data_IF_885912873990
#
_entry.id   IF_885912873990
#
_cell.length_a   1.000
_cell.length_b   1.000
_cell.length_c   1.000
_cell.angle_alpha   90.00
_cell.angle_beta   90.00
_cell.angle_gamma   90.00
#
_symmetry.space_group_name_H-M   'P 1'
#
loop_
_entity.id
_entity.type
_entity.pdbx_description
1 polymer ?
#
# COMPACT_ATOMS: atom_id res chain seq x y z
N UNK A 1 16.65 -44.80 38.69
CA UNK A 1 15.86 -45.07 37.51
C UNK A 1 14.81 -46.36 37.39
N UNK A 2 14.01 -46.24 37.15
CA UNK A 2 12.75 -47.22 36.71
C UNK A 2 11.62 -46.00 35.65
N UNK A 3 11.34 -46.64 34.79
CA UNK A 3 10.06 -45.59 34.23
C UNK A 3 9.67 -46.81 33.61
N UNK A 4 8.26 -46.86 33.91
CA UNK A 4 7.03 -47.62 33.30
C UNK A 4 5.79 -47.41 32.68
N UNK A 5 5.17 -47.44 31.52
CA UNK A 5 4.64 -46.07 30.87
C UNK A 5 3.24 -47.17 30.74
N UNK A 6 2.75 -45.60 31.33
CA UNK A 6 0.96 -46.36 31.30
C UNK A 6 0.09 -46.25 29.89
N UNK A 7 0.36 -47.53 29.36
CA UNK A 7 -0.75 -47.69 27.81
C UNK A 7 -1.74 -47.72 28.25
N UNK A 8 -2.97 -46.82 28.11
CA UNK A 8 -4.14 -46.88 28.15
C UNK A 8 -4.91 -47.37 26.50
N UNK A 9 -5.44 -48.31 26.57
CA UNK A 9 -6.32 -48.98 25.08
C UNK A 9 -7.19 -48.48 24.92
N UNK A 10 -7.11 -47.90 23.56
CA UNK A 10 -8.13 -47.16 22.40
C UNK A 10 -9.46 -48.24 22.49
N UNK A 11 -10.83 -47.88 22.83
CA UNK A 11 -12.22 -48.23 23.16
C UNK A 11 -13.29 -47.78 23.69
N UNK A 12 -14.13 -47.07 22.72
CA UNK A 12 -15.23 -46.91 23.00
C UNK A 12 -16.39 -46.10 24.25
N UNK A 13 -16.19 -45.15 23.98
CA UNK A 13 -17.36 -44.97 24.53
C UNK A 13 -17.53 -43.24 24.89
N UNK A 14 -17.11 -42.05 23.90
CA UNK A 14 -17.20 -40.70 24.02
C UNK A 14 -18.62 -40.37 23.29
N UNK A 15 -19.42 -40.42 24.17
CA UNK A 15 -21.01 -39.86 23.48
C UNK A 15 -20.66 -38.66 22.83
N UNK A 16 -20.64 -38.64 21.71
CA UNK A 16 -20.68 -37.01 21.11
C UNK A 16 -22.14 -36.65 21.63
N UNK A 17 -22.26 -35.73 22.63
CA UNK A 17 -23.80 -35.07 22.76
C UNK A 17 -24.19 -33.81 20.80
N UNK A 18 -24.76 -34.35 20.40
CA UNK A 18 -25.11 -33.86 18.73
C UNK A 18 -26.14 -32.72 19.35
N UNK A 19 -25.99 -32.19 19.57
CA UNK A 19 -26.64 -30.38 20.44
C UNK A 19 -25.76 -29.29 20.34
N UNK A 20 -24.91 -29.60 20.13
CA UNK A 20 -24.04 -27.98 19.72
C UNK A 20 -24.67 -27.40 18.69
N UNK A 21 -25.16 -26.22 18.84
CA UNK A 21 -25.37 -25.48 17.81
C UNK A 21 -24.57 -25.17 17.16
N UNK A 22 -24.68 -24.83 15.56
CA UNK A 22 -23.80 -24.52 14.49
C UNK A 22 -23.12 -23.23 15.15
N UNK A 23 -22.25 -22.93 15.50
CA UNK A 23 -21.09 -21.58 15.86
C UNK A 23 -21.81 -20.40 14.80
N UNK A 24 -23.07 -19.80 15.79
CA UNK A 24 -24.15 -18.37 15.06
C UNK A 24 -22.59 -17.47 15.05
N UNK A 25 -22.04 -17.31 13.69
CA UNK A 25 -21.19 -16.14 13.12
C UNK A 25 -22.08 -15.09 13.97
N UNK A 26 -21.32 -14.70 15.08
CA UNK A 26 -21.53 -13.03 15.75
C UNK A 26 -21.99 -11.92 14.07
N UNK A 27 -23.47 -11.54 14.05
CA UNK A 27 -23.68 -10.59 12.68
C UNK A 27 -22.47 -9.60 13.05
N UNK A 28 -21.81 -9.44 11.41
CA UNK A 28 -20.90 -8.09 11.55
C UNK A 28 -21.50 -6.92 12.32
N UNK A 29 -20.99 -6.15 12.54
CA UNK A 29 -21.55 -4.85 12.95
C UNK A 29 -21.47 -3.82 12.03
N UNK A 30 -22.73 -3.05 11.78
CA UNK A 30 -22.71 -2.29 10.68
C UNK A 30 -21.60 -1.75 10.96
N UNK A 31 -20.85 -1.04 11.64
CA UNK A 31 -19.85 -0.10 11.65
C UNK A 31 -18.46 -0.43 10.72
N UNK A 32 -18.42 -1.83 11.24
CA UNK A 32 -17.60 -2.64 10.35
C UNK A 32 -17.33 -2.64 9.12
N UNK A 33 -19.01 -3.07 8.41
CA UNK A 33 -19.25 -3.17 7.04
C UNK A 33 -18.70 -1.85 6.72
N UNK A 34 -19.28 -0.84 6.68
CA UNK A 34 -18.84 0.90 6.81
C UNK A 34 -17.75 1.21 6.88
N UNK A 35 -16.46 0.96 7.87
CA UNK A 35 -15.02 0.86 7.55
C UNK A 35 -14.59 -0.11 6.41
N UNK A 36 -14.73 -1.20 6.38
CA UNK A 36 -14.84 -1.93 5.68
C UNK A 36 -14.41 -1.33 3.77
N UNK A 37 -16.08 -0.57 3.72
CA UNK A 37 -16.25 -0.37 2.52
C UNK A 37 -15.33 1.34 2.30
N UNK A 38 -14.92 1.82 3.49
CA UNK A 38 -14.32 3.14 3.35
C UNK A 38 -12.91 2.81 2.39
N UNK A 39 -12.32 1.88 3.36
CA UNK A 39 -10.81 1.44 2.93
C UNK A 39 -11.02 0.81 1.31
N UNK A 40 -11.92 0.24 0.89
CA UNK A 40 -12.11 0.04 -0.21
C UNK A 40 -12.23 0.63 -1.56
N UNK A 41 -13.14 2.23 -0.69
CA UNK A 41 -13.35 3.25 -2.08
C UNK A 41 -11.61 3.95 -1.89
N UNK A 42 -11.54 4.15 -0.92
CA UNK A 42 -9.73 4.89 -0.43
C UNK A 42 -8.69 4.20 -1.48
N UNK A 43 -8.80 2.66 -1.08
CA UNK A 43 -8.08 2.15 -2.31
C UNK A 43 -8.03 2.10 -3.76
N UNK A 44 -9.28 2.05 -4.27
CA UNK A 44 -9.72 2.02 -5.44
C UNK A 44 -9.66 3.62 -6.04
N UNK A 45 -9.45 4.51 -5.02
CA UNK A 45 -9.32 6.17 -5.50
C UNK A 45 -8.27 6.21 -5.70
N UNK A 46 -6.96 5.68 -4.64
CA UNK A 46 -5.65 5.63 -4.90
C UNK A 46 -5.13 4.83 -6.04
N UNK A 47 -5.86 4.21 -6.40
CA UNK A 47 -5.24 3.19 -7.32
C UNK A 47 -5.80 3.83 -8.88
N UNK A 48 -6.48 4.99 -9.09
CA UNK A 48 -7.14 5.43 -10.03
C UNK A 48 -5.87 6.85 -9.97
N UNK A 49 -5.88 7.34 -8.91
CA UNK A 49 -4.23 8.28 -9.27
C UNK A 49 -2.96 7.52 -9.55
N UNK A 50 -2.72 6.70 -9.04
CA UNK A 50 -1.68 5.56 -9.62
C UNK A 50 -1.56 5.68 -11.19
N UNK A 51 -3.00 5.01 -12.08
CA UNK A 51 -2.92 4.99 -13.30
C UNK A 51 -3.05 6.28 -13.59
N UNK A 52 -3.40 7.52 -13.00
CA UNK A 52 -3.11 8.84 -14.03
C UNK A 52 -1.82 9.22 -13.86
N UNK A 53 -0.74 9.05 -12.97
CA UNK A 53 0.49 8.87 -13.08
C UNK A 53 1.46 8.65 -13.73
N UNK A 54 0.82 7.10 -13.53
CA UNK A 54 1.25 6.48 -14.83
C UNK A 54 1.21 6.59 -16.35
N UNK A 55 -0.02 6.50 -16.34
CA UNK A 55 0.09 7.47 -18.29
C UNK A 55 0.82 8.40 -18.40
N UNK A 56 0.46 9.57 -17.37
CA UNK A 56 1.13 11.12 -17.11
C UNK A 56 3.01 10.56 -17.53
N UNK A 57 3.81 9.89 -16.78
CA UNK A 57 4.62 9.43 -16.88
C UNK A 57 5.22 8.76 -18.15
N UNK A 58 4.25 8.36 -18.66
CA UNK A 58 4.70 7.49 -20.20
C UNK A 58 4.07 8.71 -21.11
N UNK A 59 3.67 9.85 -20.99
CA UNK A 59 3.82 10.94 -21.80
C UNK A 59 5.06 12.23 -21.66
N UNK A 60 5.48 12.01 -20.18
CA UNK A 60 6.62 12.72 -20.25
C UNK A 60 8.12 11.63 -20.85
N UNK A 61 7.89 10.43 -20.41
CA UNK A 61 9.04 9.83 -21.26
C UNK A 61 8.73 10.03 -23.02
N UNK A 62 8.15 10.04 -23.04
CA UNK A 62 7.79 10.15 -25.18
C UNK A 62 7.99 11.55 -25.42
N UNK A 63 7.32 12.55 -24.87
CA UNK A 63 7.47 14.08 -25.40
C UNK A 63 8.54 15.26 -24.35
N UNK A 64 9.28 14.74 -23.51
CA UNK A 64 10.29 15.07 -22.68
C UNK A 64 10.07 16.82 -22.32
N UNK A 65 9.01 17.20 -22.33
CA UNK A 65 8.76 18.79 -21.86
C UNK A 65 9.22 18.94 -20.92
N UNK A 66 9.25 20.26 -20.31
CA UNK A 66 8.60 20.62 -19.02
C UNK A 66 7.28 20.74 -18.47
N UNK A 67 6.39 20.98 -19.44
CA UNK A 67 4.86 20.83 -19.80
C UNK A 67 4.77 19.40 -18.48
N UNK A 68 4.95 18.05 -19.53
CA UNK A 68 4.61 17.16 -19.07
C UNK A 68 5.13 17.26 -17.63
N UNK A 69 6.66 17.10 -16.71
CA UNK A 69 7.13 16.83 -15.79
C UNK A 69 6.12 17.80 -15.09
N UNK A 70 5.82 19.05 -14.90
CA UNK A 70 4.91 19.91 -14.02
C UNK A 70 3.96 18.82 -13.94
N UNK A 71 3.28 18.91 -14.74
CA UNK A 71 2.05 17.79 -14.87
C UNK A 71 2.45 16.64 -13.85
N UNK A 72 3.39 15.69 -14.17
CA UNK A 72 3.74 14.59 -13.70
C UNK A 72 3.83 15.12 -11.97
N UNK A 73 4.85 15.99 -11.58
CA UNK A 73 5.28 16.17 -10.50
C UNK A 73 3.88 16.45 -9.48
N UNK A 74 2.68 17.09 -10.45
CA UNK A 74 1.66 17.56 -10.00
C UNK A 74 0.65 16.80 -9.21
N UNK A 75 0.56 15.67 -9.80
CA UNK A 75 0.28 14.24 -10.02
C UNK A 75 0.56 13.36 -8.33
N UNK A 76 1.71 13.33 -8.63
CA UNK A 76 2.56 13.19 -7.70
C UNK A 76 2.45 13.57 -5.90
N UNK A 77 2.42 14.53 -6.15
CA UNK A 77 2.33 15.34 -5.04
C UNK A 77 0.84 15.39 -4.29
N UNK A 78 -0.06 15.42 -5.22
CA UNK A 78 -1.23 15.38 -4.94
C UNK A 78 -1.44 13.52 -4.56
N UNK A 79 -1.16 12.76 -4.74
CA UNK A 79 -0.50 11.50 -4.30
C UNK A 79 -0.84 11.40 -3.02
N UNK A 80 0.72 11.95 -2.79
CA UNK A 80 1.39 11.41 -1.43
C UNK A 80 0.92 12.66 -0.59
N UNK A 81 0.34 13.52 -0.28
CA UNK A 81 -0.73 14.87 -0.10
C UNK A 81 -1.95 13.49 0.46
N UNK A 82 -2.84 13.00 -0.48
CA UNK A 82 -3.75 11.83 0.23
C UNK A 82 -3.67 10.68 0.92
N UNK A 83 -2.26 9.86 0.05
CA UNK A 83 -1.40 8.96 1.21
C UNK A 83 -1.42 9.48 2.30
N UNK A 84 -0.86 10.53 2.86
CA UNK A 84 -0.24 10.86 4.42
C UNK A 84 -1.24 11.37 4.98
N UNK A 85 -2.57 12.23 4.46
CA UNK A 85 -4.21 12.73 5.22
C UNK A 85 -4.23 11.20 5.57
N UNK A 86 -4.70 10.12 4.63
CA UNK A 86 -5.30 8.71 5.08
C UNK A 86 -4.21 7.50 5.91
N UNK A 87 -2.88 7.66 5.30
CA UNK A 87 -2.28 7.13 6.32
C UNK A 87 -2.48 7.69 7.78
N UNK A 88 -2.84 9.01 8.09
CA UNK A 88 -3.15 9.39 9.59
C UNK A 88 -5.01 8.50 10.01
N UNK A 89 -5.64 8.47 9.08
CA UNK A 89 -6.48 8.39 9.45
C UNK A 89 -6.96 6.63 10.00
N UNK A 90 -6.08 5.77 9.13
CA UNK A 90 -5.70 4.60 9.63
C UNK A 90 -4.94 3.90 10.60
N UNK A 91 -4.69 5.07 11.61
CA UNK A 91 -4.02 5.13 12.88
C UNK A 91 -4.83 4.87 13.56
N UNK A 92 -6.05 5.05 13.51
CA UNK A 92 -7.39 4.76 14.90
C UNK A 92 -7.77 3.83 14.79
N UNK A 93 -7.78 3.14 13.92
CA UNK A 93 -8.51 1.38 13.60
C UNK A 93 -7.66 0.53 13.92
N UNK A 94 -6.83 0.47 13.33
CA UNK A 94 -6.21 -0.67 13.52
C UNK A 94 -4.78 -0.97 14.23
N UNK A 95 -4.22 0.31 15.39
CA UNK A 95 -2.51 0.07 16.17
C UNK A 95 -1.38 -0.34 15.23
N UNK A 96 -1.38 0.26 13.99
CA UNK A 96 0.12 -0.05 13.63
C UNK A 96 1.41 0.57 13.92
N UNK A 97 2.60 -0.49 14.27
CA UNK A 97 3.53 -0.49 14.72
C UNK A 97 4.36 1.24 14.76
N UNK A 98 4.87 1.95 15.39
CA UNK A 98 5.91 2.90 15.17
C UNK A 98 6.80 2.61 14.01
N UNK A 99 7.53 1.77 13.80
CA UNK A 99 8.30 1.23 12.55
C UNK A 99 7.73 1.30 11.35
N UNK A 100 6.55 0.63 11.00
CA UNK A 100 5.87 0.88 10.13
C UNK A 100 5.77 2.58 9.66
N UNK A 101 5.65 3.60 10.29
CA UNK A 101 5.09 4.58 10.05
C UNK A 101 6.39 5.43 9.65
N UNK A 102 7.92 5.07 10.23
CA UNK A 102 9.10 5.51 9.92
C UNK A 102 9.15 5.07 8.52
N UNK A 103 9.07 3.94 8.33
CA UNK A 103 9.24 3.46 6.59
C UNK A 103 8.45 4.16 5.62
N UNK A 104 6.97 4.46 5.84
CA UNK A 104 6.28 5.10 5.12
C UNK A 104 6.45 6.56 4.74
N UNK A 105 7.14 7.18 5.97
CA UNK A 105 7.40 8.72 5.80
C UNK A 105 8.42 8.94 4.86
N UNK A 106 9.73 7.67 5.52
CA UNK A 106 10.65 7.40 4.65
C UNK A 106 10.30 7.72 3.50
N UNK A 107 9.98 6.60 2.88
CA UNK A 107 9.29 6.60 1.19
C UNK A 107 8.74 7.87 0.92
N UNK A 108 7.63 8.24 1.20
CA UNK A 108 7.22 9.84 0.88
C UNK A 108 8.28 10.54 0.79
N UNK A 109 9.57 10.79 1.92
CA UNK A 109 10.96 12.26 1.37
C UNK A 109 11.62 11.43 0.32
N UNK A 110 11.78 9.93 0.25
CA UNK A 110 12.39 9.61 -0.99
C UNK A 110 11.85 10.05 -2.52
N UNK A 111 10.57 9.97 -2.52
CA UNK A 111 9.95 10.23 -3.57
C UNK A 111 9.89 11.49 -3.84
N UNK A 112 9.89 12.60 -2.73
CA UNK A 112 10.23 13.83 -3.33
C UNK A 112 11.37 14.54 -3.39
N UNK A 113 12.44 13.81 -3.00
CA UNK A 113 13.39 13.80 -3.66
C UNK A 113 14.01 13.47 -5.02
N UNK A 114 13.53 11.92 -5.60
CA UNK A 114 13.31 12.10 -7.00
C UNK A 114 12.86 13.35 -7.75
N UNK A 115 11.65 13.48 -7.04
CA UNK A 115 10.91 14.27 -8.34
C UNK A 115 11.51 15.79 -8.61
N UNK A 116 12.51 15.92 -7.47
CA UNK A 116 13.35 17.35 -7.38
C UNK A 116 14.53 17.57 -8.52
N UNK A 117 15.30 15.97 -8.70
CA UNK A 117 16.01 15.96 -9.52
C UNK A 117 16.14 15.29 -10.62
N UNK A 118 14.64 15.30 -11.08
CA UNK A 118 13.84 15.44 -12.45
C UNK A 118 13.80 16.42 -13.31
N UNK A 119 14.07 17.59 -12.66
CA UNK A 119 13.74 18.87 -13.19
C UNK A 119 15.35 19.38 -13.99
N UNK A 120 16.52 18.73 -13.00
CA UNK A 120 17.86 18.99 -13.39
C UNK A 120 18.53 18.23 -14.50
N UNK A 121 17.92 16.91 -14.48
CA UNK A 121 17.65 15.84 -16.05
C UNK A 121 17.52 16.45 -17.21
N UNK A 122 16.44 16.46 -16.89
CA UNK A 122 15.64 17.54 -18.17
C UNK A 122 16.74 18.42 -18.95
N UNK A 123 17.75 19.19 -17.89
CA UNK A 123 17.99 20.39 -18.73
C UNK A 123 19.38 19.41 -19.64
N UNK A 124 19.87 18.30 -19.27
CA UNK A 124 20.98 17.42 -19.31
C UNK A 124 20.32 16.72 -21.09
N UNK A 125 21.28 16.57 -21.82
CA UNK A 125 20.94 16.24 -22.80
C UNK A 125 20.58 14.76 -23.21
N UNK A 126 21.07 14.05 -24.05
CA UNK A 126 21.16 12.43 -24.09
C UNK A 126 21.10 11.63 -23.20
N UNK A 127 22.02 12.19 -22.06
CA UNK A 127 22.05 11.04 -20.48
C UNK A 127 20.75 11.35 -19.70
N UNK A 128 20.52 12.44 -19.93
CA UNK A 128 19.52 13.29 -18.63
C UNK A 128 17.98 12.12 -19.42
N UNK A 129 17.90 11.89 -20.69
CA UNK A 129 16.89 11.38 -20.99
C UNK A 129 16.98 10.03 -20.74
N UNK A 130 17.87 9.42 -20.66
CA UNK A 130 17.81 8.10 -19.72
C UNK A 130 17.63 8.07 -18.47
N UNK A 131 18.20 8.97 -18.02
CA UNK A 131 18.21 8.97 -16.26
C UNK A 131 16.63 9.53 -16.14
N UNK A 132 15.82 10.26 -16.59
CA UNK A 132 14.38 10.45 -16.62
C UNK A 132 13.32 9.02 -16.30
N UNK A 133 13.92 8.51 -17.77
CA UNK A 133 12.97 6.97 -17.75
C UNK A 133 13.39 6.20 -16.42
N UNK A 134 14.54 6.26 -16.22
CA UNK A 134 15.33 5.47 -14.98
C UNK A 134 14.09 5.77 -13.71
N UNK A 135 14.41 6.93 -13.38
CA UNK A 135 13.95 7.66 -12.25
C UNK A 135 12.09 7.43 -12.38
N UNK A 136 11.39 7.78 -13.59
CA UNK A 136 9.80 7.44 -13.83
C UNK A 136 9.50 5.82 -13.07
N UNK A 137 10.12 5.37 -13.75
CA UNK A 137 10.45 3.93 -13.35
C UNK A 137 10.31 3.19 -11.73
N UNK A 138 12.10 4.43 -11.54
CA UNK A 138 11.85 3.88 -9.81
C UNK A 138 10.68 4.68 -8.52
N UNK A 139 9.70 5.94 -9.06
CA UNK A 139 8.99 6.67 -8.40
C UNK A 139 7.48 5.58 -8.60
N UNK A 140 7.59 4.80 -9.92
CA UNK A 140 6.40 3.93 -10.23
C UNK A 140 6.43 2.79 -9.11
N UNK A 141 7.79 2.67 -8.67
CA UNK A 141 7.91 1.49 -8.09
C UNK A 141 7.61 1.58 -6.14
N UNK A 142 8.16 2.83 -6.32
CA UNK A 142 7.52 3.30 -4.63
C UNK A 142 6.16 3.88 -4.67
N UNK A 143 5.67 4.36 -5.46
CA UNK A 143 3.81 4.84 -5.81
C UNK A 143 3.56 3.46 -5.38
N UNK A 144 3.82 2.15 -6.18
CA UNK A 144 2.81 0.97 -6.07
C UNK A 144 3.08 0.29 -4.57
N UNK A 145 4.37 0.77 -3.81
CA UNK A 145 4.70 -0.23 -2.21
C UNK A 145 4.21 0.81 -1.53
N UNK A 146 3.78 2.23 -1.70
CA UNK A 146 2.25 3.25 -0.75
C UNK A 146 1.08 2.72 -0.96
N UNK A 147 0.90 1.36 -1.60
CA UNK A 147 -0.65 0.87 -2.08
C UNK A 147 -0.92 -0.23 -1.31
N UNK A 148 0.25 -0.65 -1.36
CA UNK A 148 0.23 -2.48 -0.75
C UNK A 148 1.23 -2.20 0.84
#
# INVERSE_FOLDING_TARGET
>A
MKINPGWQPIGKNVKVNENVPPPQMAPRNFSDIMQQQDEKFTQEQLSKMVQQITLQGDRLSRAMTVRELLQYKLLIKQFLEETARRGVNLRDTKGWDRRGRSKRYKLLEEIDQELLSLADELLESEQGRIEILQKIGEIRGMLINLLF
#
